data_IF_302031209021
#
_entry.id   IF_302031209021
#
_cell.length_a   1.000
_cell.length_b   1.000
_cell.length_c   1.000
_cell.angle_alpha   90.00
_cell.angle_beta   90.00
_cell.angle_gamma   90.00
#
_symmetry.space_group_name_H-M   'P 1'
#
loop_
_entity.id
_entity.type
_entity.pdbx_description
1 polymer ?
#
# COMPACT_ATOMS: atom_id res chain seq x y z
N UNK A 1 -2.35 4.15 8.40
CA UNK A 1 -1.36 3.62 8.73
C UNK A 1 -1.83 1.71 8.69
N UNK A 2 -1.78 1.20 7.57
CA UNK A 2 -2.19 -0.55 7.50
C UNK A 2 -0.84 -1.36 7.94
N UNK A 3 -0.57 -0.87 9.50
CA UNK A 3 0.72 -1.24 9.96
C UNK A 3 -0.03 -3.18 10.17
N UNK A 4 1.42 -3.88 9.77
CA UNK A 4 1.43 -5.45 10.07
C UNK A 4 0.66 -6.42 11.21
N UNK A 5 -0.41 -5.77 11.61
CA UNK A 5 -1.37 -6.48 12.49
C UNK A 5 -2.11 -7.38 11.67
N UNK A 6 -2.34 -6.90 10.45
CA UNK A 6 -3.89 -7.21 9.17
C UNK A 6 -3.36 -8.48 8.78
N UNK A 7 -1.82 -9.06 8.68
CA UNK A 7 -1.14 -9.93 7.95
C UNK A 7 -1.30 -11.11 8.80
N UNK A 8 -1.72 -10.71 10.27
CA UNK A 8 -1.39 -12.25 11.35
C UNK A 8 -2.76 -12.84 11.35
N UNK A 9 -3.01 -13.87 11.25
CA UNK A 9 -3.83 -14.73 11.18
C UNK A 9 -4.47 -15.82 11.76
N UNK A 10 -5.17 -16.18 12.53
CA UNK A 10 -5.50 -17.41 12.70
C UNK A 10 -6.41 -18.31 12.20
N UNK A 11 -6.17 -19.42 11.98
CA UNK A 11 -7.41 -20.36 10.81
C UNK A 11 -8.62 -21.07 11.14
N UNK A 12 -8.62 -20.96 12.50
CA UNK A 12 -9.84 -21.07 13.14
C UNK A 12 -10.53 -19.58 13.39
N UNK A 13 -9.85 -18.49 13.38
CA UNK A 13 -10.92 -17.05 13.38
C UNK A 13 -11.29 -16.75 12.32
N UNK A 14 -11.11 -17.67 10.87
CA UNK A 14 -11.55 -16.88 9.87
C UNK A 14 -13.05 -16.62 9.35
N UNK A 15 -13.65 -17.34 9.96
CA UNK A 15 -15.17 -16.92 9.95
C UNK A 15 -15.18 -15.60 10.76
N UNK A 16 -14.67 -15.38 11.98
CA UNK A 16 -15.33 -13.88 12.52
C UNK A 16 -14.62 -13.13 11.89
N UNK A 17 -13.32 -12.81 10.87
CA UNK A 17 -12.79 -11.71 9.94
C UNK A 17 -13.68 -10.96 9.14
N UNK A 18 -13.14 -9.29 9.06
CA UNK A 18 -13.97 -8.39 8.52
C UNK A 18 -13.74 -9.34 6.95
N UNK A 19 -14.62 -8.87 5.81
CA UNK A 19 -14.38 -8.69 4.64
C UNK A 19 -13.05 -8.56 4.10
N UNK A 20 -12.87 -7.01 4.42
CA UNK A 20 -10.82 -6.71 4.54
C UNK A 20 -10.32 -7.49 4.67
N UNK A 21 -10.54 -8.04 5.76
CA UNK A 21 -9.49 -8.66 6.45
C UNK A 21 -9.11 -10.12 5.66
N UNK A 22 -10.19 -10.57 5.37
CA UNK A 22 -10.05 -11.44 4.50
C UNK A 22 -9.66 -11.64 2.54
N UNK A 23 -10.13 -10.25 2.06
CA UNK A 23 -9.34 -10.28 1.47
C UNK A 23 -7.85 -9.81 1.04
N UNK A 24 -7.82 -9.04 2.46
CA UNK A 24 -6.11 -9.06 2.49
C UNK A 24 -5.10 -10.76 2.84
N UNK A 25 -5.63 -11.60 3.60
CA UNK A 25 -5.34 -12.67 4.21
C UNK A 25 -5.20 -13.36 2.40
N UNK A 26 -6.58 -13.50 1.78
CA UNK A 26 -6.11 -14.07 0.14
C UNK A 26 -5.27 -13.35 -0.54
N UNK A 27 -5.18 -12.15 -0.43
CA UNK A 27 -3.81 -11.49 -1.24
C UNK A 27 -2.53 -12.04 -1.26
N UNK A 28 -2.19 -11.82 -0.13
CA UNK A 28 -1.07 -12.51 0.66
C UNK A 28 -0.65 -14.27 0.29
N UNK A 29 -1.55 -14.55 0.01
CA UNK A 29 -1.06 -16.17 -0.23
C UNK A 29 -1.87 -16.81 -1.36
N UNK A 30 -2.11 -16.12 -2.36
CA UNK A 30 -3.12 -16.49 -3.38
C UNK A 30 -1.89 -16.63 -4.47
N UNK A 31 -0.82 -16.90 -4.18
CA UNK A 31 0.50 -17.44 -4.96
C UNK A 31 1.27 -18.60 -4.60
N UNK A 32 1.74 -19.53 -5.24
CA UNK A 32 2.47 -20.82 -5.37
C UNK A 32 3.51 -20.68 -3.73
N UNK A 33 3.77 -21.91 -3.34
CA UNK A 33 4.84 -21.44 -2.35
C UNK A 33 6.02 -21.50 -2.99
N UNK A 34 6.89 -20.99 -2.81
CA UNK A 34 8.23 -20.96 -3.05
C UNK A 34 9.37 -21.95 -3.70
N UNK A 35 9.76 -22.11 -4.30
CA UNK A 35 10.91 -22.57 -4.34
C UNK A 35 11.62 -23.01 -3.39
N UNK A 36 12.17 -22.35 -3.11
CA UNK A 36 12.80 -22.10 -1.66
C UNK A 36 12.14 -22.64 -0.93
N UNK A 37 11.32 -22.52 -0.34
CA UNK A 37 10.36 -23.06 0.83
C UNK A 37 10.54 -24.66 0.85
N UNK A 38 10.93 -25.45 -0.32
CA UNK A 38 10.72 -27.07 -0.72
C UNK A 38 12.25 -26.93 0.56
N UNK A 39 13.34 -26.51 0.51
CA UNK A 39 14.77 -26.97 1.06
C UNK A 39 14.36 -26.72 2.53
N UNK A 40 13.33 -26.78 3.36
CA UNK A 40 12.79 -26.50 4.54
C UNK A 40 11.84 -28.10 4.53
N UNK A 41 11.69 -28.50 3.82
CA UNK A 41 10.89 -30.51 3.91
C UNK A 41 11.78 -31.59 3.85
N UNK A 42 12.20 -32.27 4.53
CA UNK A 42 12.67 -32.96 4.56
C UNK A 42 12.65 -34.10 3.29
N UNK A 43 11.51 -34.54 2.57
CA UNK A 43 11.03 -35.40 1.73
C UNK A 43 10.16 -35.00 0.72
N UNK A 44 10.32 -35.71 -0.37
CA UNK A 44 8.94 -35.03 -1.08
C UNK A 44 7.62 -35.35 -0.91
N UNK A 45 7.36 -35.97 0.06
CA UNK A 45 5.81 -36.29 1.01
C UNK A 45 5.50 -35.44 1.55
N UNK A 46 6.39 -34.59 2.69
CA UNK A 46 6.39 -33.70 3.46
C UNK A 46 5.99 -32.02 2.72
N UNK A 47 7.01 -32.06 1.63
CA UNK A 47 6.58 -30.96 0.66
C UNK A 47 5.00 -31.11 0.09
N UNK A 48 4.80 -32.39 -0.78
CA UNK A 48 3.41 -31.92 -0.85
C UNK A 48 1.91 -32.12 0.04
N UNK A 49 2.36 -32.39 1.85
CA UNK A 49 1.46 -32.05 2.22
C UNK A 49 1.55 -30.27 2.67
N UNK A 50 2.47 -29.78 2.62
CA UNK A 50 2.59 -28.75 2.70
C UNK A 50 1.64 -27.66 1.65
N UNK A 51 2.28 -28.18 0.16
CA UNK A 51 1.66 -27.46 -1.08
C UNK A 51 -0.07 -27.76 -0.62
N UNK A 52 -0.23 -28.52 -0.42
CA UNK A 52 -2.02 -29.33 0.12
C UNK A 52 -2.47 -28.66 1.18
N UNK A 53 -1.85 -28.35 2.03
CA UNK A 53 -2.47 -27.59 3.41
C UNK A 53 -2.45 -25.57 2.36
N UNK A 54 -1.35 -25.59 1.87
CA UNK A 54 -1.82 -24.31 1.63
C UNK A 54 -2.54 -23.91 0.57
N UNK A 55 -2.78 -24.73 -0.46
CA UNK A 55 -3.97 -24.34 -1.35
C UNK A 55 -4.88 -24.66 -0.66
N UNK A 56 -5.48 -26.00 0.33
CA UNK A 56 -6.94 -25.85 1.09
C UNK A 56 -7.00 -24.49 1.79
N UNK A 57 -5.89 -23.73 2.37
CA UNK A 57 -6.43 -22.82 3.15
C UNK A 57 -6.63 -21.62 2.00
N UNK A 58 -6.14 -21.39 0.83
CA UNK A 58 -6.11 -20.58 -0.18
C UNK A 58 -7.67 -20.37 -0.64
N UNK A 59 -8.22 -22.31 -0.85
CA UNK A 59 -9.71 -22.41 -1.40
C UNK A 59 -10.59 -22.14 0.40
N UNK A 60 -10.07 -22.19 1.17
CA UNK A 60 -10.98 -22.19 2.15
C UNK A 60 -11.36 -20.54 2.67
N UNK A 61 -10.37 -19.38 2.18
CA UNK A 61 -10.60 -17.88 2.16
C UNK A 61 -11.56 -17.76 1.41
N UNK A 62 -10.89 -18.46 0.14
CA UNK A 62 -11.80 -17.60 -0.60
C UNK A 62 -13.52 -18.50 -0.98
N UNK A 63 -13.56 -19.25 -0.46
CA UNK A 63 -15.32 -20.04 -0.20
C UNK A 63 -15.43 -19.08 0.59
N UNK A 64 -15.11 -18.66 1.91
CA UNK A 64 -15.50 -17.42 2.60
C UNK A 64 -15.78 -16.04 2.02
N UNK A 65 -14.97 -15.49 0.92
CA UNK A 65 -15.21 -14.17 0.55
C UNK A 65 -16.53 -14.52 -0.44
N UNK A 66 -16.60 -15.39 -1.34
CA UNK A 66 -17.78 -15.94 -2.10
C UNK A 66 -18.75 -15.94 -1.47
N UNK A 67 -19.07 -16.46 -0.01
CA UNK A 67 -20.57 -16.37 0.49
C UNK A 67 -20.81 -14.82 1.08
N UNK A 68 -19.85 -14.07 1.23
CA UNK A 68 -19.87 -12.58 1.80
C UNK A 68 -20.42 -11.66 0.46
N UNK A 69 -21.38 -10.95 1.02
CA UNK A 69 -22.74 -10.30 0.38
C UNK A 69 -21.89 -8.65 -0.30
N UNK A 70 -20.92 -8.42 0.80
CA UNK A 70 -20.03 -6.94 1.07
C UNK A 70 -18.97 -7.29 0.02
N UNK A 71 -18.38 -8.48 -0.19
CA UNK A 71 -17.19 -8.68 -1.07
C UNK A 71 -16.79 -7.76 -1.87
N UNK A 72 -17.50 -7.19 -2.58
CA UNK A 72 -16.94 -6.26 -3.45
C UNK A 72 -17.95 -4.73 -3.79
N UNK A 73 -17.83 -4.23 -2.02
CA UNK A 73 -18.63 -3.21 -1.78
C UNK A 73 -17.65 -2.10 -1.91
N UNK A 74 -17.81 -0.91 -1.93
CA UNK A 74 -16.70 -0.01 -1.80
C UNK A 74 -16.60 0.43 -0.47
N UNK A 75 -15.29 0.54 0.04
CA UNK A 75 -14.89 0.05 1.59
C UNK A 75 -14.96 1.45 2.43
N UNK A 76 -15.30 1.37 2.85
CA UNK A 76 -15.50 2.07 4.09
C UNK A 76 -14.37 3.09 4.37
N UNK A 77 -13.35 2.52 4.61
CA UNK A 77 -11.87 3.84 4.53
C UNK A 77 -12.07 4.26 3.41
N UNK A 78 -12.28 4.04 2.40
CA UNK A 78 -12.38 5.28 1.24
C UNK A 78 -13.38 6.07 0.97
N UNK A 79 -14.64 5.35 1.55
CA UNK A 79 -16.02 6.55 1.59
C UNK A 79 -15.57 7.73 2.89
N UNK A 80 -14.71 7.67 3.72
CA UNK A 80 -14.30 8.29 4.57
C UNK A 80 -13.83 9.36 4.12
N UNK A 81 -12.63 8.82 3.41
CA UNK A 81 -11.44 10.04 2.49
C UNK A 81 -12.31 10.77 1.52
N UNK A 82 -13.58 9.90 1.08
CA UNK A 82 -14.27 10.85 -0.42
C UNK A 82 -16.06 10.54 -0.21
N UNK A 83 -16.31 11.76 1.22
CA UNK A 83 -17.47 11.93 1.34
C UNK A 83 -18.76 11.85 0.58
N UNK A 84 -18.23 12.80 -0.52
CA UNK A 84 -19.30 13.03 -2.05
C UNK A 84 -19.17 11.92 -3.02
N UNK A 85 -18.89 10.73 -2.66
CA UNK A 85 -18.11 10.14 -4.18
C UNK A 85 -19.49 8.75 -4.32
N UNK A 86 -20.82 9.16 -3.43
CA UNK A 86 -22.16 8.39 -4.04
C UNK A 86 -22.53 8.26 -5.44
N UNK A 87 -21.72 9.20 -6.23
CA UNK A 87 -22.15 9.45 -7.51
C UNK A 87 -21.11 9.24 -8.78
N UNK A 88 -19.56 8.61 -8.12
CA UNK A 88 -18.75 8.19 -8.70
C UNK A 88 -18.44 6.84 -9.74
N UNK A 89 -18.25 6.49 -11.09
CA UNK A 89 -18.50 5.15 -11.14
C UNK A 89 -17.89 4.14 -10.80
N UNK A 90 -18.16 3.00 -11.01
CA UNK A 90 -17.54 1.91 -10.99
C UNK A 90 -16.28 1.26 -11.14
N UNK A 91 -15.44 2.43 -11.89
CA UNK A 91 -14.32 1.86 -12.40
C UNK A 91 -12.98 2.29 -11.04
N UNK A 92 -12.07 1.28 -11.15
CA UNK A 92 -11.35 1.24 -10.11
C UNK A 92 -9.95 0.30 -10.88
N UNK A 93 -9.08 0.88 -10.75
CA UNK A 93 -7.24 0.15 -11.54
C UNK A 93 -6.61 -0.78 -10.83
N UNK A 94 -5.58 -1.55 -11.04
CA UNK A 94 -4.79 -2.35 -9.73
C UNK A 94 -3.95 -1.52 -10.56
N UNK A 95 -2.78 -2.00 -9.54
CA UNK A 95 -1.70 -1.41 -8.97
C UNK A 95 -0.76 -1.65 -10.25
N UNK A 96 -0.86 -2.33 -11.37
CA UNK A 96 -0.33 -2.55 -12.65
C UNK A 96 -0.53 -1.83 -13.69
N UNK A 97 -2.14 -1.50 -13.69
CA UNK A 97 -2.86 -0.21 -14.84
C UNK A 97 -2.05 0.70 -14.55
N UNK A 98 -2.43 0.89 -13.13
CA UNK A 98 -1.98 2.27 -12.29
C UNK A 98 -0.41 2.70 -12.83
N UNK A 99 0.86 1.49 -12.94
CA UNK A 99 1.98 1.59 -13.23
C UNK A 99 1.93 2.07 -15.04
N UNK A 100 1.03 1.36 -15.63
CA UNK A 100 0.98 1.57 -16.78
C UNK A 100 0.87 2.67 -17.65
N UNK A 101 0.05 3.42 -16.24
CA UNK A 101 -0.72 5.34 -16.68
C UNK A 101 0.47 5.80 -16.32
N UNK A 102 1.40 5.70 -15.11
CA UNK A 102 2.42 6.33 -14.78
C UNK A 102 3.45 5.65 -15.13
N UNK A 103 4.50 5.32 -16.15
CA UNK A 103 5.52 4.51 -16.47
C UNK A 103 6.70 4.92 -15.76
N UNK A 104 7.00 6.17 -15.66
CA UNK A 104 7.93 7.18 -14.95
C UNK A 104 8.43 7.03 -13.52
N UNK A 105 6.78 6.41 -12.59
CA UNK A 105 6.57 6.73 -11.35
C UNK A 105 6.28 5.16 -10.83
N UNK A 106 5.89 4.32 -12.03
CA UNK A 106 5.89 3.19 -11.73
C UNK A 106 6.55 2.05 -10.26
N UNK A 107 7.75 2.78 -10.16
CA UNK A 107 8.47 1.61 -9.35
C UNK A 107 8.44 2.61 -7.50
N UNK A 108 7.20 3.49 -7.90
CA UNK A 108 7.69 4.83 -6.69
C UNK A 108 6.10 4.87 -6.12
N UNK A 109 5.29 4.02 -6.79
CA UNK A 109 3.76 4.08 -7.04
C UNK A 109 3.79 4.02 -5.52
N UNK A 110 3.95 2.82 -4.99
CA UNK A 110 3.77 2.20 -3.19
C UNK A 110 4.04 3.57 -2.43
N UNK A 111 4.78 3.86 -2.60
CA UNK A 111 5.69 5.17 -1.81
C UNK A 111 4.67 6.82 -2.21
N UNK A 112 4.34 6.74 -3.10
CA UNK A 112 3.19 7.64 -3.63
C UNK A 112 1.81 7.90 -2.43
N UNK A 113 0.95 6.42 -2.54
CA UNK A 113 0.13 6.18 -1.77
C UNK A 113 0.19 6.33 -0.82
N UNK A 114 1.78 5.51 0.03
CA UNK A 114 1.57 5.73 1.30
C UNK A 114 1.83 7.12 1.69
N UNK A 115 2.35 8.27 1.33
CA UNK A 115 2.52 9.28 1.46
C UNK A 115 0.91 9.98 1.37
N UNK A 116 0.39 9.93 -0.01
CA UNK A 116 -1.14 10.12 0.30
C UNK A 116 -2.19 9.31 0.75
N UNK A 117 -1.70 8.44 1.33
CA UNK A 117 -2.65 7.80 2.67
C UNK A 117 -3.92 6.99 1.63
N UNK A 118 -3.34 6.48 -0.11
CA UNK A 118 -4.91 6.23 -0.59
C UNK A 118 -5.04 5.16 -0.21
N UNK A 119 -6.18 4.96 -0.36
CA UNK A 119 -7.39 3.25 0.28
C UNK A 119 -6.87 2.56 -1.28
N UNK A 120 -7.63 1.76 -1.01
CA UNK A 120 -8.14 0.94 -1.95
C UNK A 120 -9.83 1.45 -1.99
N UNK A 121 -10.01 1.18 -3.14
CA UNK A 121 -12.05 1.63 -3.16
C UNK A 121 -12.58 0.15 -3.27
N UNK A 122 -12.19 -0.92 -3.95
CA UNK A 122 -13.47 -2.06 -3.48
C UNK A 122 -12.51 -3.36 -4.48
N UNK A 123 -12.73 -4.49 -3.58
CA UNK A 123 -12.03 -5.66 -4.13
C UNK A 123 -12.86 -5.96 -5.60
N UNK A 124 -12.39 -6.42 -6.78
CA UNK A 124 -12.94 -6.67 -7.99
C UNK A 124 -13.45 -8.19 -7.29
N UNK A 125 -14.20 -8.99 -8.77
CA UNK A 125 -14.71 -10.45 -8.63
C UNK A 125 -13.19 -11.76 -8.26
N UNK A 126 -12.15 -10.77 -9.16
CA UNK A 126 -10.73 -11.66 -8.70
C UNK A 126 -10.44 -11.41 -6.54
N UNK A 127 -11.06 -10.63 -6.30
CA UNK A 127 -10.71 -10.31 -5.41
C UNK A 127 -9.62 -9.46 -5.26
N UNK A 128 -8.99 -9.00 -6.43
CA UNK A 128 -8.22 -8.07 -6.46
C UNK A 128 -8.76 -6.43 -5.85
N UNK A 129 -7.66 -5.37 -5.13
CA UNK A 129 -7.66 -4.27 -4.91
C UNK A 129 -7.74 -3.66 -6.23
N UNK A 130 -8.72 -2.50 -5.85
CA UNK A 130 -9.19 -1.51 -6.99
C UNK A 130 -8.80 -0.23 -6.88
N UNK A 131 -8.33 0.75 -7.19
CA UNK A 131 -8.29 1.97 -6.77
C UNK A 131 -8.95 3.00 -7.84
N UNK A 132 -8.96 4.28 -7.09
CA UNK A 132 -9.71 5.28 -8.11
C UNK A 132 -8.46 6.43 -8.46
N UNK A 133 -8.73 6.41 -9.88
CA UNK A 133 -7.61 7.19 -10.86
C UNK A 133 -7.79 9.20 -9.94
N UNK A 134 -8.63 9.03 -9.71
CA UNK A 134 -8.45 10.29 -9.03
C UNK A 134 -7.82 10.75 -8.02
N UNK A 135 -7.42 9.52 -7.40
CA UNK A 135 -6.44 9.64 -6.09
C UNK A 135 -5.02 9.37 -6.30
N UNK A 136 -4.68 10.13 -8.06
CA UNK A 136 -3.43 9.57 -8.36
C UNK A 136 -3.82 11.49 -9.15
N UNK A 137 -4.40 12.12 -8.89
CA UNK A 137 -3.94 13.50 -9.33
C UNK A 137 -2.88 13.99 -9.15
N UNK A 138 -2.18 14.08 -8.22
CA UNK A 138 -0.97 15.10 -8.10
C UNK A 138 0.25 14.31 -8.74
N UNK A 139 -0.06 13.26 -9.22
CA UNK A 139 1.48 12.43 -10.02
C UNK A 139 1.50 12.49 -11.71
N UNK A 140 0.48 13.27 -11.91
CA UNK A 140 0.14 13.90 -13.04
C UNK A 140 1.30 14.52 -13.81
N UNK A 141 2.16 14.97 -14.40
CA UNK A 141 3.21 15.51 -15.03
C UNK A 141 2.53 17.13 -14.90
N UNK A 142 1.17 17.44 -15.80
CA UNK A 142 0.58 18.26 -15.63
C UNK A 142 0.25 19.21 -14.31
N UNK A 143 0.68 18.35 -13.00
CA UNK A 143 0.00 19.13 -11.81
C UNK A 143 1.09 19.13 -11.04
N UNK A 144 2.27 18.91 -11.48
CA UNK A 144 3.46 18.87 -10.98
C UNK A 144 4.14 20.34 -9.90
N UNK A 145 3.80 21.30 -10.39
CA UNK A 145 4.09 22.86 -10.33
C UNK A 145 2.69 22.90 -8.86
N UNK A 146 1.73 22.46 -8.96
CA UNK A 146 0.64 22.86 -8.11
C UNK A 146 0.45 21.44 -7.06
N UNK A 147 1.07 20.43 -6.74
CA UNK A 147 1.06 19.72 -6.06
C UNK A 147 2.05 19.20 -5.00
N UNK A 148 3.50 19.83 -6.05
CA UNK A 148 4.78 19.57 -5.23
C UNK A 148 5.27 18.17 -5.37
N UNK A 149 4.51 17.50 -5.94
CA UNK A 149 5.09 16.00 -5.95
C UNK A 149 5.60 15.68 -7.41
N UNK A 150 6.68 15.09 -7.74
CA UNK A 150 7.79 14.78 -8.99
C UNK A 150 8.19 14.12 -9.70
N UNK A 151 8.41 13.09 -10.09
CA UNK A 151 9.21 11.77 -10.76
C UNK A 151 10.06 11.13 -9.61
N UNK A 152 10.79 11.79 -9.17
CA UNK A 152 11.76 11.52 -8.35
C UNK A 152 11.44 11.61 -6.41
N UNK A 153 10.19 12.38 -6.11
CA UNK A 153 10.28 12.69 -4.89
C UNK A 153 8.71 13.84 -4.85
N UNK A 154 8.70 14.48 -3.17
CA UNK A 154 7.83 15.51 -3.17
C UNK A 154 8.77 16.60 -2.60
N UNK A 155 8.03 17.88 -2.50
CA UNK A 155 8.79 19.16 -2.08
C UNK A 155 8.46 18.83 -0.52
N UNK A 156 9.54 20.09 0.16
CA UNK A 156 9.49 19.96 1.86
C UNK A 156 7.86 20.49 2.31
N UNK A 157 7.82 21.19 0.97
CA UNK A 157 6.47 22.71 1.49
C UNK A 157 5.05 21.26 1.15
N UNK A 158 5.33 20.64 0.24
CA UNK A 158 3.86 19.44 -0.22
C UNK A 158 3.95 18.78 1.12
N UNK A 159 5.02 18.20 1.39
CA UNK A 159 4.82 16.60 2.75
C UNK A 159 4.45 17.32 3.65
N UNK A 160 4.76 18.71 4.16
CA UNK A 160 4.30 19.35 5.47
C UNK A 160 2.95 20.16 5.44
N UNK A 161 2.35 19.87 4.52
CA UNK A 161 0.83 20.13 3.57
C UNK A 161 0.16 18.97 4.17
N UNK A 162 0.79 17.72 3.56
CA UNK A 162 -0.55 16.89 3.95
C UNK A 162 -0.67 16.60 5.25
N UNK A 163 0.63 16.91 5.66
CA UNK A 163 1.02 16.39 7.57
C UNK A 163 0.90 17.48 8.41
N UNK A 164 -0.24 18.74 8.40
CA UNK A 164 0.12 19.78 9.08
C UNK A 164 0.32 19.31 10.65
N UNK A 165 0.50 18.74 11.35
CA UNK A 165 0.86 18.52 12.78
C UNK A 165 2.44 18.18 12.80
N UNK A 166 3.36 18.22 11.65
CA UNK A 166 4.71 18.21 11.33
C UNK A 166 5.17 19.33 11.42
N UNK A 167 6.03 19.62 12.64
CA UNK A 167 6.84 20.64 12.40
C UNK A 167 8.05 20.97 11.52
N UNK A 168 8.05 21.54 10.64
CA UNK A 168 9.34 21.74 9.66
C UNK A 168 10.76 21.25 10.05
N UNK A 169 10.92 22.04 11.49
CA UNK A 169 12.02 21.51 12.06
C UNK A 169 12.30 19.95 12.30
N UNK A 170 11.11 19.42 13.08
CA UNK A 170 11.14 18.04 13.12
C UNK A 170 11.79 17.52 11.86
N UNK A 171 11.05 17.48 10.66
CA UNK A 171 11.22 16.83 9.66
C UNK A 171 12.76 17.25 9.03
N UNK A 172 13.37 18.83 8.96
CA UNK A 172 15.00 18.83 8.90
C UNK A 172 15.48 17.88 9.76
N UNK A 173 15.42 17.64 10.89
CA UNK A 173 16.15 16.84 11.65
C UNK A 173 16.64 15.21 11.35
N UNK A 174 15.14 14.85 11.42
CA UNK A 174 14.75 13.42 10.86
C UNK A 174 15.51 13.52 9.29
N UNK A 175 15.02 14.23 8.41
CA UNK A 175 16.41 14.17 7.04
C UNK A 175 17.42 14.04 7.23
N UNK A 176 18.05 15.36 8.10
CA UNK A 176 19.49 15.19 8.76
C UNK A 176 19.81 13.91 8.92
N UNK A 177 18.98 13.80 9.77
CA UNK A 177 19.48 11.66 10.81
C UNK A 177 20.19 10.80 9.90
N UNK A 178 19.00 11.02 8.81
CA UNK A 178 19.23 9.88 7.62
C UNK A 178 20.14 10.10 6.72
N UNK A 179 20.66 11.19 6.91
CA UNK A 179 21.92 11.55 5.75
C UNK A 179 21.47 11.92 4.26
N UNK A 180 19.73 12.11 4.26
CA UNK A 180 19.49 12.20 3.12
C UNK A 180 19.92 13.07 1.84
N UNK A 181 20.10 13.28 0.71
CA UNK A 181 20.51 13.43 -0.38
C UNK A 181 18.83 13.59 -1.13
N UNK A 182 18.85 15.32 -1.29
CA UNK A 182 17.54 15.68 -1.93
C UNK A 182 18.74 16.15 -3.24
N UNK A 183 17.19 15.55 -3.79
CA UNK A 183 17.21 15.64 -5.70
C UNK A 183 16.57 17.29 -6.47
N UNK A 184 17.30 17.05 -7.53
CA UNK A 184 17.00 18.10 -7.99
C UNK A 184 15.99 18.25 -9.40
N UNK A 185 14.96 18.46 -9.95
CA UNK A 185 13.80 18.12 -10.63
C UNK A 185 13.42 19.56 -10.94
N UNK A 186 13.76 19.93 -12.19
CA UNK A 186 13.20 21.22 -12.84
C UNK A 186 13.70 21.97 -12.11
N UNK A 187 14.64 22.38 -11.18
CA UNK A 187 15.32 23.35 -10.65
C UNK A 187 14.50 23.43 -9.46
N UNK A 188 13.97 22.29 -8.95
CA UNK A 188 12.88 22.45 -7.56
C UNK A 188 13.79 20.76 -6.70
N UNK A 189 14.03 21.05 -5.73
CA UNK A 189 14.52 20.57 -4.33
C UNK A 189 13.80 19.69 -3.78
N UNK A 190 14.05 18.44 -4.06
CA UNK A 190 12.43 17.02 -3.84
C UNK A 190 13.52 16.13 -2.96
N UNK A 191 12.61 15.56 -1.28
CA UNK A 191 12.50 14.61 -1.16
C UNK A 191 12.73 13.34 -1.77
N UNK A 192 13.71 12.57 -1.85
CA UNK A 192 13.19 11.22 -2.82
C UNK A 192 12.00 10.77 -2.06
N UNK A 193 11.14 9.76 -2.62
CA UNK A 193 10.07 9.14 -2.11
C UNK A 193 10.35 8.41 -1.09
N UNK A 194 11.22 7.81 -0.94
CA UNK A 194 11.68 6.88 0.27
C UNK A 194 11.72 7.42 1.55
N UNK A 195 12.62 8.23 1.19
CA UNK A 195 12.93 9.23 2.63
C UNK A 195 11.89 10.29 3.23
N UNK A 196 11.04 10.41 2.22
CA UNK A 196 9.25 10.99 2.25
C UNK A 196 8.62 10.03 3.18
N UNK A 197 8.12 8.78 2.93
CA UNK A 197 7.93 7.62 3.63
C UNK A 197 8.20 7.48 4.76
N UNK A 198 9.36 7.04 4.98
CA UNK A 198 10.33 6.77 6.20
C UNK A 198 10.07 8.30 7.33
N UNK A 199 10.57 9.24 6.59
CA UNK A 199 10.06 10.30 7.67
C UNK A 199 8.95 10.31 8.14
N UNK A 200 7.75 10.24 7.32
CA UNK A 200 6.02 10.09 7.67
C UNK A 200 5.77 8.94 8.86
N UNK A 201 6.76 7.69 8.22
CA UNK A 201 6.58 6.62 9.28
C UNK A 201 6.91 7.01 10.91
N UNK A 202 8.20 8.09 10.97
CA UNK A 202 8.67 8.38 11.82
C UNK A 202 7.71 9.02 12.83
N UNK A 203 7.23 11.04 12.22
CA UNK A 203 7.02 12.06 12.42
C UNK A 203 5.24 11.70 12.96
N UNK A 204 4.73 10.56 12.07
CA UNK A 204 2.96 10.63 12.03
C UNK A 204 2.89 9.30 12.66
N UNK A 205 3.63 8.26 11.89
CA UNK A 205 3.27 6.90 12.70
C UNK A 205 3.58 6.26 13.58
N UNK A 206 5.04 7.25 14.32
CA UNK A 206 5.48 6.69 15.16
C UNK A 206 6.41 5.84 15.81
N UNK A 207 6.89 5.14 14.12
CA UNK A 207 8.06 4.44 14.39
C UNK A 207 9.17 4.58 14.50
N UNK A 208 10.20 3.93 15.33
CA UNK A 208 11.11 4.16 15.32
C UNK A 208 12.59 4.19 14.56
N UNK A 209 13.31 5.25 14.12
CA UNK A 209 14.67 5.28 13.43
C UNK A 209 15.20 4.02 12.77
N UNK A 210 15.22 3.01 13.84
CA UNK A 210 16.09 2.07 13.42
C UNK A 210 15.10 1.28 12.51
N UNK A 211 13.80 0.92 12.65
CA UNK A 211 12.71 0.26 11.95
C UNK A 211 12.15 0.94 11.26
N UNK A 212 12.82 2.49 10.81
CA UNK A 212 12.87 3.33 9.01
C UNK A 212 13.94 3.10 8.25
N UNK A 213 15.53 3.68 8.84
CA UNK A 213 16.10 3.94 7.86
C UNK A 213 17.56 2.76 8.32
N UNK A 214 16.96 2.30 8.86
CA UNK A 214 18.38 0.48 9.72
C UNK A 214 17.64 -0.51 9.09
N UNK A 215 16.15 -0.64 8.36
CA UNK A 215 16.22 -1.52 8.12
C UNK A 215 15.88 -1.73 6.34
#
# INVERSE_FOLDING_TARGET
>A
MSSYYELMWRNDELTSYTTDKLNFIYNAIDHPLSVRYRQLYPNRLDWQKAVNRHNAAIQKVKDLLIERKDSHNIREAWLKLHPNAQTKANNGFTVEQLANKFPYMAKQLGAFMEIENIEIKYFDEEFKPRYDLDDFSDIFSANYPASGFTQSGITQEALLKLYPNVSAKNLDQILKMADCEFEQENGTEVIPYWYAVNAKRMLVDGDSFAATFDD
#
